data_IF_560223237677
#
_entry.id   IF_560223237677
#
_cell.length_a   1.000
_cell.length_b   1.000
_cell.length_c   1.000
_cell.angle_alpha   90.00
_cell.angle_beta   90.00
_cell.angle_gamma   90.00
#
_symmetry.space_group_name_H-M   'P 1'
#
loop_
_entity.id
_entity.type
_entity.pdbx_description
1 polymer ?
#
# COMPACT_ATOMS: atom_id res chain seq x y z
N UNK A 1 4.47 8.89 -1.39
CA UNK A 1 3.59 8.80 -0.22
C UNK A 1 3.86 9.81 0.72
N UNK A 2 5.24 9.84 1.23
CA UNK A 2 5.48 11.35 2.59
C UNK A 2 5.08 13.08 1.86
N UNK A 3 4.85 12.91 0.49
CA UNK A 3 4.37 14.16 0.17
C UNK A 3 2.70 14.33 0.10
N UNK A 4 2.02 13.27 0.23
CA UNK A 4 0.52 12.91 0.27
C UNK A 4 0.05 13.30 1.89
N UNK A 5 1.09 12.35 2.99
CA UNK A 5 1.13 12.58 4.30
C UNK A 5 1.01 14.54 5.12
N UNK A 6 2.20 14.87 4.07
CA UNK A 6 2.27 16.53 4.24
C UNK A 6 1.66 17.38 3.63
N UNK A 7 1.09 16.85 2.68
CA UNK A 7 -0.56 17.64 2.28
C UNK A 7 -1.96 17.30 3.24
N UNK A 8 -1.97 15.98 3.53
CA UNK A 8 -3.14 16.05 4.63
C UNK A 8 -3.03 16.64 5.70
N UNK A 9 -1.96 16.19 6.35
CA UNK A 9 -1.81 17.01 7.69
C UNK A 9 -1.70 18.42 8.01
N UNK A 10 -1.44 18.78 6.64
CA UNK A 10 -1.47 20.83 6.15
C UNK A 10 -2.85 21.54 5.83
N UNK A 11 -3.51 20.38 5.51
CA UNK A 11 -4.60 20.85 4.50
C UNK A 11 -5.79 20.69 5.00
N UNK A 12 -6.01 19.63 5.67
CA UNK A 12 -7.27 19.01 6.16
C UNK A 12 -7.13 18.81 8.10
N UNK A 13 -7.89 19.07 8.50
CA UNK A 13 -8.80 19.37 9.75
C UNK A 13 -8.72 17.61 10.58
N UNK A 14 -7.97 17.19 11.88
CA UNK A 14 -8.46 15.84 12.13
C UNK A 14 -9.64 15.05 12.36
N UNK A 15 -11.06 16.17 12.10
CA UNK A 15 -12.52 15.89 11.79
C UNK A 15 -13.19 15.81 10.61
N UNK A 16 -12.04 15.91 10.08
CA UNK A 16 -12.40 15.86 7.97
C UNK A 16 -12.40 13.88 8.02
N UNK A 17 -13.06 13.63 7.21
CA UNK A 17 -13.31 12.09 7.13
C UNK A 17 -12.33 11.63 5.95
N UNK A 18 -12.13 12.02 5.39
CA UNK A 18 -10.83 11.95 4.40
C UNK A 18 -9.56 11.99 5.32
N UNK A 19 -9.76 12.69 6.35
CA UNK A 19 -8.06 12.40 7.25
C UNK A 19 -8.14 11.30 8.06
N UNK A 20 -9.47 11.36 8.66
CA UNK A 20 -9.55 10.29 9.31
C UNK A 20 -9.51 8.59 8.58
N UNK A 21 -9.70 8.59 7.27
CA UNK A 21 -9.76 7.80 6.62
C UNK A 21 -7.80 7.86 6.39
N UNK A 22 -7.39 8.44 5.74
CA UNK A 22 -5.74 8.52 5.45
C UNK A 22 -4.58 8.43 6.79
N UNK A 23 -5.24 8.88 7.76
CA UNK A 23 -4.51 8.64 8.82
C UNK A 23 -3.61 7.40 9.39
N UNK A 24 -4.41 6.29 9.13
CA UNK A 24 -3.91 4.94 9.81
C UNK A 24 -2.58 4.75 8.62
N UNK A 25 -2.99 4.74 7.21
CA UNK A 25 -2.41 4.91 6.25
C UNK A 25 -0.43 5.62 6.05
N UNK A 26 -0.60 6.55 6.55
CA UNK A 26 0.17 7.83 6.12
C UNK A 26 0.68 8.23 7.70
N UNK A 27 0.71 8.02 9.03
CA UNK A 27 0.83 8.06 10.10
C UNK A 27 2.78 8.12 10.65
N UNK A 28 3.36 6.87 9.73
CA UNK A 28 4.54 6.43 10.19
C UNK A 28 5.86 7.19 8.87
N UNK A 29 5.13 7.35 7.85
CA UNK A 29 5.83 7.96 6.90
C UNK A 29 6.83 8.48 6.92
N UNK A 30 6.46 9.85 7.57
CA UNK A 30 7.42 11.19 7.61
C UNK A 30 8.78 10.84 8.75
N UNK A 31 8.12 9.66 9.19
CA UNK A 31 9.27 9.19 10.49
C UNK A 31 10.11 8.93 10.44
N UNK A 32 9.74 7.35 9.37
CA UNK A 32 10.48 6.76 8.76
C UNK A 32 11.57 6.94 7.49
N UNK A 33 10.99 8.07 6.61
CA UNK A 33 11.56 8.91 5.89
C UNK A 33 12.70 9.95 6.12
N UNK A 34 12.22 10.47 7.54
CA UNK A 34 13.51 11.28 8.32
C UNK A 34 14.87 10.61 8.75
N UNK A 35 14.02 9.22 9.34
CA UNK A 35 15.49 8.64 9.90
C UNK A 35 16.23 7.94 8.39
N UNK A 36 15.85 7.86 7.41
CA UNK A 36 16.48 7.23 6.16
C UNK A 36 17.14 8.46 5.19
N UNK A 37 16.47 9.28 5.74
CA UNK A 37 17.67 10.56 5.39
C UNK A 37 18.89 11.15 6.04
N UNK A 38 18.29 11.16 7.51
CA UNK A 38 19.33 10.93 8.40
C UNK A 38 20.49 10.08 8.24
N UNK A 39 20.19 9.25 7.95
CA UNK A 39 21.63 7.45 7.71
C UNK A 39 21.37 6.99 5.97
N UNK A 40 20.77 6.21 5.93
CA UNK A 40 21.15 5.36 4.88
C UNK A 40 21.40 6.47 3.98
N UNK A 41 20.77 7.86 3.34
CA UNK A 41 20.67 8.77 2.23
C UNK A 41 21.73 9.63 2.76
N UNK A 42 22.43 9.75 3.78
CA UNK A 42 23.15 10.88 4.16
C UNK A 42 24.36 11.01 3.20
N UNK A 43 25.19 10.30 3.01
CA UNK A 43 26.59 10.61 2.62
C UNK A 43 26.40 9.40 0.82
N UNK A 44 24.60 9.24 0.95
CA UNK A 44 25.24 8.03 -0.58
C UNK A 44 24.90 8.77 -1.76
N UNK A 45 25.59 9.94 -2.11
CA UNK A 45 25.05 10.25 -3.72
C UNK A 45 25.04 9.82 -5.00
N UNK A 46 25.33 8.33 -5.27
CA UNK A 46 24.79 7.77 -6.26
C UNK A 46 23.76 7.09 -6.18
N UNK A 47 23.24 6.67 -5.04
CA UNK A 47 21.55 7.00 -4.51
C UNK A 47 20.82 7.78 -5.22
N UNK A 48 21.22 8.81 -4.69
CA UNK A 48 20.51 10.62 -4.79
C UNK A 48 20.59 10.70 -5.77
N UNK A 49 21.24 11.01 -6.80
CA UNK A 49 21.31 10.85 -7.99
C UNK A 49 19.90 10.34 -9.00
N UNK A 50 20.43 8.52 -8.54
CA UNK A 50 19.45 7.55 -9.55
C UNK A 50 18.10 7.64 -8.96
N UNK A 51 17.55 8.13 -7.66
CA UNK A 51 16.43 8.94 -7.50
C UNK A 51 15.76 9.76 -7.73
N UNK A 52 16.93 11.06 -7.97
CA UNK A 52 16.35 12.09 -9.01
C UNK A 52 16.47 11.91 -10.31
N UNK A 53 17.00 11.16 -11.22
CA UNK A 53 16.32 10.90 -12.36
C UNK A 53 15.91 10.25 -12.55
N UNK A 54 15.25 9.05 -11.28
CA UNK A 54 14.46 8.30 -11.24
C UNK A 54 12.73 9.02 -11.14
N UNK A 55 12.82 9.93 -10.25
CA UNK A 55 11.67 11.25 -10.15
C UNK A 55 11.31 11.70 -11.38
N UNK A 56 12.00 11.89 -12.20
CA UNK A 56 11.53 12.75 -13.09
C UNK A 56 11.12 11.91 -14.61
N UNK A 57 11.00 10.64 -14.24
CA UNK A 57 9.80 9.67 -15.18
C UNK A 57 8.80 9.41 -14.50
N UNK A 58 8.72 9.76 -13.16
CA UNK A 58 7.52 9.60 -12.31
C UNK A 58 6.08 9.99 -12.53
N UNK A 59 4.98 9.09 -13.01
CA UNK A 59 3.65 9.59 -13.29
C UNK A 59 3.02 8.68 -12.40
N UNK A 60 1.42 9.72 -12.01
CA UNK A 60 0.77 9.18 -10.63
C UNK A 60 -0.24 7.92 -11.57
N UNK A 61 -0.19 7.63 -12.94
CA UNK A 61 -0.44 6.12 -13.27
C UNK A 61 0.43 4.62 -12.55
N UNK A 62 1.81 5.38 -12.26
CA UNK A 62 2.35 4.11 -11.93
C UNK A 62 2.65 3.93 -10.26
N UNK A 63 1.18 4.58 -10.04
CA UNK A 63 0.67 4.14 -8.47
C UNK A 63 -0.56 3.15 -8.57
N UNK A 64 -1.14 3.02 -9.78
CA UNK A 64 -2.24 2.21 -9.62
C UNK A 64 -1.57 0.73 -10.70
N UNK A 65 -1.67 -0.03 -9.72
CA UNK A 65 -1.34 -1.80 -10.34
C UNK A 65 -1.95 -1.82 -11.87
N UNK A 66 -3.46 -1.58 -11.69
CA UNK A 66 -3.99 -2.17 -13.01
C UNK A 66 -3.70 -1.50 -13.99
N UNK A 67 -3.56 -0.20 -14.01
CA UNK A 67 -3.03 0.89 -15.22
C UNK A 67 -1.33 0.20 -15.35
N UNK A 68 -0.71 0.10 -14.37
CA UNK A 68 0.85 -0.31 -14.34
C UNK A 68 1.20 -1.50 -14.96
N UNK A 69 0.55 -2.58 -14.39
CA UNK A 69 0.20 -3.72 -14.83
C UNK A 69 -0.11 -3.68 -16.89
N UNK A 70 -1.16 -3.66 -16.78
CA UNK A 70 -1.78 -3.24 -18.27
C UNK A 70 -0.72 -2.68 -19.20
N UNK A 71 0.01 -1.35 -19.07
CA UNK A 71 1.19 -0.18 -19.76
C UNK A 71 2.24 -1.58 -20.19
N UNK A 72 2.48 -2.57 -18.94
CA UNK A 72 3.17 -3.33 -19.14
C UNK A 72 3.14 -4.80 -19.74
N UNK A 73 2.12 -4.75 -20.15
CA UNK A 73 1.64 -6.31 -20.82
C UNK A 73 1.31 -7.32 -20.08
N UNK A 74 0.96 -7.13 -18.59
CA UNK A 74 1.70 -8.13 -17.50
C UNK A 74 0.00 -8.61 -16.70
N UNK A 75 -1.12 -7.62 -17.52
CA UNK A 75 -2.69 -7.89 -17.12
C UNK A 75 -3.35 -9.22 -17.46
N UNK A 76 -2.82 -10.14 -18.58
CA UNK A 76 -3.31 -11.07 -19.12
C UNK A 76 -2.85 -12.45 -18.60
N UNK A 77 -4.20 -13.20 -17.82
CA UNK A 77 -3.83 -14.20 -17.57
C UNK A 77 -3.24 -15.35 -18.08
N UNK A 78 -3.96 -15.87 -19.37
CA UNK A 78 -3.78 -16.75 -20.47
C UNK A 78 -2.07 -16.83 -20.80
N UNK A 79 -1.82 -15.63 -20.98
CA UNK A 79 -0.46 -15.53 -21.96
C UNK A 79 0.77 -15.33 -20.51
N UNK A 80 0.49 -15.04 -19.44
CA UNK A 80 1.34 -14.85 -18.60
C UNK A 80 1.09 -15.62 -16.95
N UNK A 81 0.77 -16.70 -17.45
CA UNK A 81 0.30 -17.91 -16.23
C UNK A 81 1.23 -17.79 -14.89
N UNK A 82 0.63 -18.41 -13.64
CA UNK A 82 1.25 -18.17 -12.35
C UNK A 82 1.54 -16.69 -11.85
N UNK A 83 1.18 -15.41 -12.53
CA UNK A 83 1.64 -14.18 -11.96
C UNK A 83 0.88 -14.04 -10.99
N UNK A 84 1.75 -14.39 -9.87
CA UNK A 84 0.85 -14.15 -8.34
C UNK A 84 0.72 -12.18 -7.71
N UNK A 85 1.25 -11.75 -8.34
CA UNK A 85 1.55 -10.16 -7.74
C UNK A 85 0.35 -9.66 -8.30
N UNK A 86 -0.15 -9.87 -9.21
CA UNK A 86 -1.50 -9.45 -9.86
C UNK A 86 -2.60 -9.12 -8.99
N UNK A 87 -2.61 -9.98 -7.80
CA UNK A 87 -4.29 -10.28 -6.72
C UNK A 87 -3.57 -9.63 -5.73
N UNK A 88 -4.17 -8.75 -4.95
CA UNK A 88 -3.58 -7.76 -4.12
C UNK A 88 -4.66 -7.26 -2.71
N UNK A 89 -4.27 -6.95 -1.60
CA UNK A 89 -5.02 -6.72 -0.28
C UNK A 89 -4.78 -6.45 0.48
N UNK A 90 -5.48 -5.57 1.66
CA UNK A 90 -4.99 -4.88 2.58
C UNK A 90 -6.45 -4.38 3.89
N UNK A 91 -6.06 -4.63 4.83
CA UNK A 91 -6.97 -3.86 5.87
C UNK A 91 -7.04 -4.33 7.42
N UNK A 92 -5.81 -4.18 8.19
CA UNK A 92 -6.13 -3.68 9.88
C UNK A 92 -6.50 -2.37 10.06
N UNK A 93 -7.13 -2.02 10.28
CA UNK A 93 -7.50 -0.44 10.63
C UNK A 93 -7.84 -0.27 12.68
N UNK A 94 -7.43 -0.96 13.12
CA UNK A 94 -7.39 -1.18 14.67
C UNK A 94 -7.09 0.47 15.20
N UNK A 95 -6.79 1.52 14.49
CA UNK A 95 -6.70 2.97 14.49
C UNK A 95 -7.53 3.85 14.10
N UNK A 96 -8.88 3.41 13.55
CA UNK A 96 -9.70 4.38 12.96
C UNK A 96 -10.06 5.45 13.50
N UNK A 97 -9.86 5.99 12.91
CA UNK A 97 -10.64 7.63 13.54
C UNK A 97 -12.48 7.68 12.91
N UNK A 98 -12.42 7.03 12.23
CA UNK A 98 -13.76 6.86 11.46
C UNK A 98 -14.72 6.25 12.30
N UNK A 99 -16.30 7.04 12.95
CA UNK A 99 -17.30 6.34 13.60
C UNK A 99 -18.60 6.57 13.09
N UNK A 100 -19.36 5.68 13.07
CA UNK A 100 -21.06 6.05 13.00
C UNK A 100 -20.94 4.62 12.36
N UNK A 101 -22.48 4.10 12.58
CA UNK A 101 -23.15 3.20 11.83
C UNK A 101 -22.99 2.52 10.24
N UNK A 102 -22.64 3.64 9.40
CA UNK A 102 -22.68 3.34 8.26
C UNK A 102 -20.24 3.17 7.67
N UNK A 103 -19.87 4.03 8.48
CA UNK A 103 -18.52 3.36 8.62
C UNK A 103 -18.14 2.12 9.16
N UNK A 104 -18.58 1.78 10.39
CA UNK A 104 -18.36 0.21 10.73
C UNK A 104 -18.82 -0.83 10.18
N UNK A 105 -20.06 -0.41 9.23
CA UNK A 105 -20.61 -1.30 8.41
C UNK A 105 -19.93 -1.41 7.01
N UNK A 106 -18.77 -0.42 6.70
CA UNK A 106 -18.69 0.07 5.42
C UNK A 106 -16.73 -0.86 5.76
N UNK A 107 -16.53 -1.03 7.26
CA UNK A 107 -15.70 -1.39 7.65
C UNK A 107 -15.80 -3.33 8.17
N UNK A 108 -16.52 -3.39 8.28
CA UNK A 108 -17.35 -4.61 8.48
C UNK A 108 -17.03 -5.52 7.27
N UNK A 109 -17.79 -4.77 6.15
CA UNK A 109 -17.84 -5.70 4.56
C UNK A 109 -16.37 -5.53 4.02
N UNK A 110 -15.27 -4.30 4.45
CA UNK A 110 -14.01 -4.23 3.50
C UNK A 110 -13.37 -5.44 4.13
N UNK A 111 -13.37 -5.30 5.84
CA UNK A 111 -12.55 -6.94 6.34
C UNK A 111 -12.91 -8.20 6.44
N UNK A 112 -14.51 -8.23 6.05
CA UNK A 112 -14.91 -9.69 5.20
C UNK A 112 -14.24 -10.14 4.58
N UNK A 113 -14.11 -9.09 3.17
CA UNK A 113 -13.68 -9.05 2.03
C UNK A 113 -12.28 -9.45 1.53
N UNK A 114 -11.84 -9.09 2.88
CA UNK A 114 -9.80 -9.16 3.13
C UNK A 114 -9.99 -10.94 3.47
N UNK A 115 -10.94 -11.20 4.34
CA UNK A 115 -10.62 -12.66 4.99
C UNK A 115 -10.83 -13.74 4.25
N UNK A 116 -12.25 -13.69 3.11
CA UNK A 116 -12.22 -14.27 1.95
C UNK A 116 -10.98 -14.43 0.96
N UNK A 117 -10.29 -13.31 0.57
CA UNK A 117 -9.41 -13.17 -0.12
C UNK A 117 -7.72 -13.67 0.26
N UNK A 118 -8.12 -13.78 2.07
CA UNK A 118 -7.12 -14.14 2.58
C UNK A 118 -6.92 -15.84 2.60
N UNK A 119 -8.61 -16.72 2.56
CA UNK A 119 -8.55 -17.49 2.60
C UNK A 119 -8.10 -18.20 1.25
N UNK A 120 -8.65 -17.43 0.32
CA UNK A 120 -8.56 -17.95 -1.23
C UNK A 120 -6.48 -17.61 -1.82
N UNK A 121 -5.89 -16.68 -0.88
CA UNK A 121 -4.82 -16.61 -1.23
C UNK A 121 -4.17 -18.28 -0.78
N UNK A 122 -4.11 -18.25 0.66
CA UNK A 122 -4.19 -19.55 1.65
C UNK A 122 -4.10 -20.63 0.92
N UNK A 123 -5.34 -21.05 0.02
CA UNK A 123 -5.84 -22.33 -0.24
C UNK A 123 -5.07 -22.28 -1.79
N UNK A 124 -4.83 -21.80 -2.53
CA UNK A 124 -4.65 -21.57 -3.64
C UNK A 124 -2.80 -21.70 -3.31
N UNK A 125 -1.97 -21.41 -2.56
CA UNK A 125 -0.93 -21.85 -1.80
C UNK A 125 -0.44 -23.07 -1.28
N UNK A 126 -1.35 -23.76 -1.21
CA UNK A 126 -1.56 -25.12 -0.68
C UNK A 126 -1.22 -26.09 -2.30
N UNK A 127 -1.24 -25.93 -2.81
CA UNK A 127 -1.20 -26.38 -4.29
C UNK A 127 0.26 -25.41 -5.21
N UNK A 128 1.07 -24.51 -4.06
CA UNK A 128 2.38 -23.79 -5.24
C UNK A 128 3.72 -24.83 -4.54
N UNK A 129 4.66 -25.05 -4.79
CA UNK A 129 5.96 -25.57 -4.19
C UNK A 129 6.92 -24.62 -3.75
N UNK A 130 6.21 -23.38 -4.06
CA UNK A 130 6.70 -22.38 -2.97
C UNK A 130 5.66 -21.38 -3.07
N UNK A 131 4.92 -21.42 -1.58
CA UNK A 131 4.03 -20.11 -1.35
C UNK A 131 4.34 -18.78 -1.42
N UNK A 132 3.38 -18.04 -1.73
CA UNK A 132 3.31 -16.82 -2.15
C UNK A 132 2.52 -15.73 -1.18
N UNK A 133 3.12 -15.99 -0.10
CA UNK A 133 2.84 -15.32 1.55
C UNK A 133 3.11 -13.40 1.32
N UNK A 134 3.41 -12.60 0.69
CA UNK A 134 3.83 -11.26 0.47
C UNK A 134 2.90 -10.38 0.68
N UNK A 135 1.50 -11.04 -0.04
CA UNK A 135 0.08 -10.04 -0.36
C UNK A 135 -1.13 -11.26 0.44
N UNK A 136 -0.49 -11.96 1.30
CA UNK A 136 -1.72 -12.22 2.49
C UNK A 136 -1.64 -10.95 3.44
N UNK A 137 -3.53 -10.67 3.35
CA UNK A 137 -3.97 -9.44 4.20
C UNK A 137 -3.18 -9.00 5.60
N UNK A 138 -2.84 -10.33 5.70
CA UNK A 138 -2.21 -10.25 7.54
C UNK A 138 -0.81 -9.98 7.82
N UNK A 139 -0.47 -9.51 6.43
CA UNK A 139 1.05 -9.46 6.58
C UNK A 139 1.34 -7.97 6.25
N UNK A 140 0.79 -7.28 5.37
CA UNK A 140 0.54 -6.08 4.97
C UNK A 140 0.53 -4.89 5.99
N UNK A 141 1.58 -4.41 6.42
CA UNK A 141 1.09 -3.46 6.92
C UNK A 141 0.56 -2.33 6.41
N UNK A 142 -0.45 -1.61 7.32
CA UNK A 142 -1.52 -0.56 6.79
C UNK A 142 -0.72 0.96 6.30
N UNK A 143 0.50 1.20 7.07
CA UNK A 143 1.64 2.60 6.55
C UNK A 143 2.87 1.87 6.31
N UNK A 144 3.72 2.88 5.96
CA UNK A 144 5.22 2.08 5.69
C UNK A 144 5.69 2.97 6.85
N UNK A 145 6.29 1.86 7.48
CA UNK A 145 6.83 2.18 8.97
C UNK A 145 7.96 1.11 8.97
N UNK A 146 8.45 0.34 8.58
CA UNK A 146 9.62 -0.20 8.48
C UNK A 146 10.70 -0.05 7.63
#
# INVERSE_FOLDING_TARGET
MEAFAVAVWRQLPSIHPVFQLLFPHLRSVMAINKLIKDSALAENEPVKQLLKKSYQTFKMSMLSPPKALKERGLDDPDKLPKFYYRRRFIGDITHSLLTGDEEDAAMSRFQTVLQEISDSIKARNESLELPYTFLLPERIPDSIGV
#
